data_IF_697938192049
#
_entry.id   IF_697938192049
#
_cell.length_a   1.000
_cell.length_b   1.000
_cell.length_c   1.000
_cell.angle_alpha   90.00
_cell.angle_beta   90.00
_cell.angle_gamma   90.00
#
_symmetry.space_group_name_H-M   'P 1'
#
loop_
_entity.id
_entity.type
_entity.pdbx_description
1 polymer ?
#
# COMPACT_ATOMS: atom_id res chain seq x y z
N UNK A 1 19.66 4.05 82.84
CA UNK A 1 19.21 5.03 81.82
C UNK A 1 18.19 4.02 80.10
N UNK A 2 17.25 4.58 80.04
CA UNK A 2 16.59 4.70 78.58
C UNK A 2 17.65 3.87 77.44
N UNK A 3 17.36 2.65 77.00
CA UNK A 3 16.26 2.14 76.15
C UNK A 3 16.24 0.64 75.99
N UNK A 4 15.01 0.39 75.24
CA UNK A 4 14.69 -1.00 75.29
C UNK A 4 14.81 -1.81 73.50
N UNK A 5 14.33 -3.11 74.02
CA UNK A 5 14.23 -4.42 72.90
C UNK A 5 13.58 -3.52 71.66
N UNK A 6 13.90 -4.60 70.54
CA UNK A 6 13.62 -5.27 69.61
C UNK A 6 13.97 -5.92 68.89
N UNK A 7 13.72 -7.29 68.39
CA UNK A 7 14.10 -7.80 66.88
C UNK A 7 13.67 -7.51 65.89
N UNK A 8 14.08 -7.51 64.86
CA UNK A 8 13.28 -8.01 63.46
C UNK A 8 14.21 -8.10 62.45
N UNK A 9 14.36 -8.91 61.82
CA UNK A 9 14.98 -9.63 60.40
C UNK A 9 14.20 -9.26 59.45
N UNK A 10 14.87 -8.56 58.51
CA UNK A 10 14.91 -8.28 57.15
C UNK A 10 15.43 -8.52 56.05
N UNK A 11 15.39 -9.32 55.27
CA UNK A 11 15.88 -10.03 54.19
C UNK A 11 15.75 -9.03 52.99
N UNK A 12 16.58 -8.12 52.49
CA UNK A 12 16.01 -7.64 51.71
C UNK A 12 15.78 -8.31 50.37
N UNK A 13 15.11 -8.81 49.59
CA UNK A 13 14.90 -9.38 47.86
C UNK A 13 15.05 -8.27 47.43
N UNK A 14 15.90 -7.56 46.72
CA UNK A 14 15.70 -6.92 45.70
C UNK A 14 15.38 -8.05 44.22
N UNK A 15 13.87 -6.77 43.80
CA UNK A 15 12.95 -7.97 42.76
C UNK A 15 13.63 -6.82 41.81
N UNK A 16 14.81 -7.73 41.03
CA UNK A 16 15.05 -7.16 39.56
C UNK A 16 14.03 -7.23 39.07
N UNK A 17 13.09 -6.33 38.20
CA UNK A 17 11.63 -5.98 37.27
C UNK A 17 12.70 -5.99 35.83
N UNK A 18 12.65 -7.06 35.45
CA UNK A 18 12.48 -7.07 33.87
C UNK A 18 11.46 -6.61 32.93
N UNK A 19 11.48 -5.05 32.68
CA UNK A 19 10.63 -4.85 31.91
C UNK A 19 10.53 -5.71 30.47
N UNK A 20 10.15 -6.93 30.89
CA UNK A 20 10.02 -7.12 29.00
C UNK A 20 8.97 -6.30 28.22
N UNK A 21 9.88 -5.35 27.39
CA UNK A 21 8.95 -5.09 25.80
C UNK A 21 8.59 -5.72 25.41
N UNK A 22 7.37 -6.15 25.32
CA UNK A 22 6.27 -6.87 24.54
C UNK A 22 6.89 -6.07 23.28
N UNK A 23 7.94 -7.06 22.19
CA UNK A 23 7.56 -6.66 21.03
C UNK A 23 6.59 -6.50 20.40
N UNK A 24 6.04 -5.54 19.63
CA UNK A 24 4.53 -5.46 18.87
C UNK A 24 4.92 -6.57 17.56
N UNK A 25 4.24 -6.94 17.68
CA UNK A 25 4.26 -7.94 16.21
C UNK A 25 4.40 -7.12 15.25
N UNK A 26 5.43 -6.82 14.62
CA UNK A 26 5.36 -6.11 13.53
C UNK A 26 4.75 -6.75 12.31
N UNK A 27 3.22 -6.16 11.82
CA UNK A 27 2.39 -6.86 10.53
C UNK A 27 2.92 -6.78 9.31
N UNK A 28 3.49 -7.45 8.61
CA UNK A 28 4.07 -7.08 7.25
C UNK A 28 3.29 -7.38 6.15
N UNK A 29 3.33 -6.81 5.26
CA UNK A 29 2.10 -6.64 4.11
C UNK A 29 2.80 -6.45 2.94
N UNK A 30 2.72 -7.33 1.41
CA UNK A 30 3.05 -6.95 0.18
C UNK A 30 2.16 -6.19 -0.32
N UNK A 31 3.19 -5.08 -1.70
CA UNK A 31 2.25 -4.62 -2.34
C UNK A 31 1.69 -5.74 -3.78
N UNK A 32 0.23 -5.48 -3.97
CA UNK A 32 -0.36 -6.50 -4.71
C UNK A 32 -0.54 -5.88 -5.81
N UNK A 33 -0.46 -3.97 -6.10
CA UNK A 33 -0.09 -3.77 -7.42
C UNK A 33 0.70 -3.51 -8.08
N UNK A 34 0.72 -3.29 -9.02
CA UNK A 34 2.33 -2.95 -10.22
C UNK A 34 2.68 -1.77 -9.84
N UNK A 35 2.43 -0.79 -9.00
CA UNK A 35 2.89 0.77 -8.88
C UNK A 35 1.77 0.79 -7.18
N UNK A 36 2.31 0.84 -6.41
CA UNK A 36 1.56 1.30 -5.28
C UNK A 36 2.51 3.00 -4.73
N UNK A 37 1.86 3.71 -4.47
CA UNK A 37 1.88 5.23 -4.26
C UNK A 37 1.76 5.00 -2.61
N UNK A 38 2.97 5.52 -1.93
CA UNK A 38 2.62 5.83 -0.67
C UNK A 38 2.41 7.08 -0.21
N UNK A 39 1.77 7.84 0.67
CA UNK A 39 0.94 8.83 0.40
C UNK A 39 1.70 9.59 1.97
N UNK A 40 1.49 10.96 2.09
CA UNK A 40 2.34 11.60 3.65
C UNK A 40 0.86 11.41 4.45
N UNK A 41 -0.24 12.10 3.51
CA UNK A 41 -2.30 11.54 4.26
C UNK A 41 -2.87 10.45 3.90
N UNK A 42 -3.54 9.85 4.56
CA UNK A 42 -4.38 8.77 4.16
C UNK A 42 -5.74 9.17 3.48
N UNK A 43 -5.15 9.99 2.26
CA UNK A 43 -5.88 10.63 1.66
C UNK A 43 -5.49 10.39 -0.21
N UNK A 44 -6.55 10.23 -1.18
CA UNK A 44 -6.11 9.91 -2.40
C UNK A 44 -5.18 10.98 -3.46
N UNK A 45 -5.44 12.13 -2.69
CA UNK A 45 -4.70 13.29 -3.68
C UNK A 45 -4.08 13.80 -3.01
N UNK A 46 -3.68 13.17 -1.70
CA UNK A 46 -2.65 12.93 -0.85
C UNK A 46 -1.04 13.29 -1.06
N UNK A 47 0.24 13.81 -1.18
CA UNK A 47 1.10 13.86 -1.98
C UNK A 47 1.93 12.60 -1.59
N UNK A 48 2.22 12.04 -3.14
CA UNK A 48 2.96 11.05 -2.65
C UNK A 48 4.61 11.60 -2.57
N UNK A 49 5.27 10.07 -1.19
CA UNK A 49 6.18 10.34 -0.24
C UNK A 49 7.42 9.16 -1.39
N UNK A 50 6.45 8.27 -1.66
CA UNK A 50 7.35 7.38 -2.55
C UNK A 50 6.44 6.44 -2.91
N UNK A 51 7.36 5.73 -4.00
CA UNK A 51 6.71 4.38 -4.78
C UNK A 51 6.93 3.33 -4.82
N UNK A 52 6.34 2.30 -4.73
CA UNK A 52 6.31 1.03 -4.87
C UNK A 52 6.30 -0.06 -5.42
N UNK A 53 6.55 -0.99 -6.09
CA UNK A 53 6.81 -1.96 -6.73
C UNK A 53 5.85 -3.26 -6.47
N UNK A 54 5.01 -4.03 -7.31
CA UNK A 54 4.47 -5.38 -6.73
C UNK A 54 5.56 -6.01 -6.42
N UNK A 55 5.19 -6.50 -5.04
CA UNK A 55 6.11 -7.68 -4.22
C UNK A 55 6.47 -6.88 -3.28
N UNK A 56 7.03 -5.70 -3.02
CA UNK A 56 7.85 -5.21 -2.29
C UNK A 56 6.91 -5.29 -0.64
N UNK A 57 8.22 -5.13 0.34
CA UNK A 57 7.27 -5.59 1.59
C UNK A 57 7.15 -3.93 2.56
N UNK A 58 6.34 -4.17 3.01
CA UNK A 58 6.27 -2.82 4.01
C UNK A 58 5.65 -3.86 4.93
N UNK A 59 6.37 -2.77 6.62
CA UNK A 59 5.71 -3.00 7.94
C UNK A 59 4.63 -1.65 7.87
N UNK A 60 3.41 -2.34 8.52
CA UNK A 60 2.61 -2.01 8.75
C UNK A 60 2.37 -1.25 10.49
N UNK A 61 2.45 -0.22 10.21
CA UNK A 61 2.88 0.50 11.84
C UNK A 61 1.43 1.26 12.55
N UNK A 62 0.50 0.61 11.55
CA UNK A 62 -1.00 1.35 12.27
C UNK A 62 -2.25 0.78 10.68
N UNK A 63 -3.60 1.63 11.41
CA UNK A 63 -4.46 1.49 10.71
C UNK A 63 -5.07 2.59 10.79
N UNK A 64 -5.55 3.39 9.75
CA UNK A 64 -7.17 4.64 9.96
C UNK A 64 -8.26 4.13 8.41
N UNK A 65 -8.88 3.43 9.46
CA UNK A 65 -10.09 3.19 8.44
C UNK A 65 -9.50 2.02 7.35
N UNK A 66 -9.96 2.72 5.55
CA UNK A 66 -9.19 1.80 4.88
C UNK A 66 -7.64 2.11 4.64
N UNK A 67 -6.89 2.83 5.18
CA UNK A 67 -5.57 2.96 5.36
C UNK A 67 -4.82 2.47 5.88
N UNK A 68 -3.47 1.97 5.38
CA UNK A 68 -2.31 1.41 6.76
C UNK A 68 -1.37 2.58 6.31
N UNK A 69 -0.87 3.11 7.53
CA UNK A 69 0.17 3.46 7.64
C UNK A 69 1.36 2.52 7.52
N UNK A 70 2.29 2.37 6.80
CA UNK A 70 3.37 1.71 6.03
C UNK A 70 4.72 2.31 6.31
N UNK A 71 5.62 1.61 6.77
CA UNK A 71 7.09 2.23 6.07
C UNK A 71 7.70 0.56 5.28
N UNK A 72 8.66 1.36 4.32
CA UNK A 72 8.71 0.01 3.72
C UNK A 72 9.89 0.04 3.67
N UNK A 73 10.70 -1.20 3.23
CA UNK A 73 12.03 -1.73 4.46
C UNK A 73 12.76 -0.98 3.34
N UNK A 74 13.89 -0.48 3.57
CA UNK A 74 15.19 -0.26 2.95
C UNK A 74 15.26 1.46 2.35
N UNK A 75 13.67 2.18 2.36
CA UNK A 75 13.56 3.44 1.79
C UNK A 75 13.87 4.41 2.96
N UNK A 76 13.37 3.59 4.37
CA UNK A 76 13.66 4.90 5.23
C UNK A 76 12.45 6.06 5.64
N UNK A 77 11.09 5.88 4.95
CA UNK A 77 10.41 6.76 4.71
C UNK A 77 9.10 6.06 5.11
N UNK A 78 8.36 6.85 5.82
CA UNK A 78 6.72 6.55 6.67
C UNK A 78 5.77 7.05 5.49
N UNK A 79 4.20 6.43 5.82
CA UNK A 79 3.16 7.22 5.01
C UNK A 79 2.49 5.99 4.70
N UNK A 80 1.45 6.49 4.39
CA UNK A 80 -0.13 5.87 3.95
C UNK A 80 -0.22 5.34 2.75
N UNK A 81 -0.89 3.86 2.90
CA UNK A 81 -1.11 3.00 1.54
C UNK A 81 -2.49 2.87 1.77
N UNK A 82 -2.96 2.70 0.78
CA UNK A 82 -4.76 2.30 0.67
C UNK A 82 -4.57 0.63 0.70
N UNK A 83 -5.73 0.34 1.68
CA UNK A 83 -5.59 -1.29 1.89
C UNK A 83 -5.89 -2.07 0.35
N UNK A 84 -6.48 -1.62 -0.10
CA UNK A 84 -6.77 -2.61 -1.38
C UNK A 84 -5.02 -2.41 -2.66
N UNK A 85 -4.20 -1.77 -2.00
CA UNK A 85 -2.77 -1.56 -2.61
C UNK A 85 -2.02 -2.91 -2.21
N UNK A 86 -2.60 -3.51 -0.35
CA UNK A 86 -1.52 -4.10 -0.26
C UNK A 86 -2.36 -5.81 0.38
N UNK A 87 -1.86 -7.06 0.66
CA UNK A 87 -1.74 -8.10 0.81
C UNK A 87 -1.20 -8.61 1.82
N UNK A 88 -1.95 -9.06 2.97
CA UNK A 88 -1.35 -9.96 3.84
C UNK A 88 -0.73 -10.85 3.39
N UNK A 89 -0.77 -11.90 1.86
CA UNK A 89 -0.17 -12.76 1.53
C UNK A 89 1.16 -12.12 0.98
N UNK A 90 2.35 -13.03 1.04
CA UNK A 90 3.56 -12.87 0.79
C UNK A 90 4.12 -13.02 -0.31
N UNK A 91 4.34 -12.10 -1.45
CA UNK A 91 4.44 -12.27 -2.64
C UNK A 91 5.48 -12.51 -2.82
N UNK A 92 6.31 -13.59 -3.57
CA UNK A 92 7.41 -13.89 -3.86
C UNK A 92 7.74 -13.87 -5.39
N UNK A 93 8.70 -13.10 -6.15
CA UNK A 93 8.84 -13.54 -7.20
C UNK A 93 9.80 -14.37 -7.43
N UNK A 94 9.61 -15.48 -7.76
CA UNK A 94 10.43 -16.58 -8.19
C UNK A 94 10.71 -16.30 -9.34
N UNK A 95 11.02 -16.94 -10.28
CA UNK A 95 11.38 -17.36 -11.32
C UNK A 95 10.98 -18.91 -11.59
N UNK A 96 9.37 -18.86 -12.32
CA UNK A 96 8.26 -20.28 -12.33
C UNK A 96 8.01 -20.87 -11.13
N UNK A 97 7.88 -19.65 -9.84
CA UNK A 97 6.97 -20.15 -8.92
C UNK A 97 5.49 -19.60 -9.12
N UNK A 98 5.09 -20.05 -8.12
CA UNK A 98 3.46 -20.20 -8.17
C UNK A 98 3.07 -18.59 -8.20
N UNK A 99 3.37 -17.90 -7.86
CA UNK A 99 3.26 -16.26 -7.50
C UNK A 99 3.36 -15.71 -8.70
N UNK A 100 4.76 -16.44 -9.39
CA UNK A 100 4.54 -16.00 -10.97
C UNK A 100 3.81 -15.98 -12.28
N UNK A 101 2.86 -17.14 -11.50
CA UNK A 101 1.88 -17.56 -13.16
C UNK A 101 0.53 -17.10 -12.24
N UNK A 102 0.42 -16.19 -10.94
CA UNK A 102 -0.98 -15.33 -10.70
C UNK A 102 -0.96 -14.18 -11.84
N UNK A 103 -0.06 -13.77 -12.85
CA UNK A 103 -0.36 -13.65 -14.12
C UNK A 103 -0.94 -14.65 -14.74
N UNK A 104 -2.62 -14.31 -14.48
CA UNK A 104 -3.42 -15.19 -15.41
C UNK A 104 -3.21 -15.21 -16.82
N UNK A 105 -3.17 -16.09 -17.63
CA UNK A 105 -3.37 -15.91 -18.80
C UNK A 105 -4.02 -15.58 -19.70
N UNK A 106 -3.51 -14.71 -21.24
CA UNK A 106 -3.59 -14.37 -21.68
C UNK A 106 -5.58 -14.51 -22.47
N UNK A 107 -5.56 -16.26 -22.02
CA UNK A 107 -6.83 -16.82 -22.79
C UNK A 107 -8.00 -16.03 -21.36
N UNK A 108 -7.15 -16.67 -20.22
CA UNK A 108 -8.11 -16.32 -19.34
C UNK A 108 -8.55 -14.83 -18.80
N UNK A 109 -7.42 -13.78 -19.32
CA UNK A 109 -7.91 -12.64 -18.93
C UNK A 109 -9.28 -12.38 -20.22
N UNK A 110 -8.66 -12.43 -21.28
CA UNK A 110 -9.62 -12.70 -22.24
C UNK A 110 -11.25 -13.19 -22.08
N UNK A 111 -11.19 -14.23 -21.44
CA UNK A 111 -12.11 -14.61 -20.82
C UNK A 111 -13.10 -13.79 -19.84
N UNK A 112 -12.64 -13.44 -18.41
CA UNK A 112 -13.15 -12.33 -17.86
C UNK A 112 -13.24 -10.94 -18.67
N UNK A 113 -12.37 -10.30 -19.34
CA UNK A 113 -12.92 -9.12 -19.91
C UNK A 113 -13.54 -9.48 -21.24
N UNK A 114 -14.30 -10.45 -21.22
CA UNK A 114 -15.16 -10.66 -22.33
C UNK A 114 -14.36 -10.22 -24.12
N UNK A 115 -13.17 -10.78 -23.76
CA UNK A 115 -12.39 -10.81 -25.01
C UNK A 115 -11.49 -9.85 -25.34
N UNK A 116 -11.83 -8.25 -24.39
CA UNK A 116 -11.05 -7.57 -23.87
C UNK A 116 -9.72 -7.60 -23.79
N UNK A 117 -8.63 -7.79 -24.46
CA UNK A 117 -7.26 -7.45 -24.25
C UNK A 117 -6.20 -6.65 -25.23
N UNK A 118 -5.14 -6.86 -25.05
CA UNK A 118 -4.10 -5.72 -26.09
C UNK A 118 -3.24 -6.63 -27.10
N UNK A 119 -3.95 -8.03 -26.86
CA UNK A 119 -3.62 -9.33 -28.59
C UNK A 119 -4.84 -9.09 -28.94
N UNK A 120 -5.92 -8.38 -28.72
CA UNK A 120 -7.48 -8.25 -29.67
C UNK A 120 -7.17 -7.07 -30.48
N UNK A 121 -7.17 -6.03 -29.32
CA UNK A 121 -7.03 -4.62 -30.38
C UNK A 121 -5.46 -4.68 -30.77
N UNK A 122 -4.75 -5.31 -31.00
CA UNK A 122 -3.12 -5.45 -31.52
C UNK A 122 -4.20 -6.16 -33.10
N UNK A 123 -4.40 -6.99 -32.98
CA UNK A 123 -5.16 -7.94 -34.53
C UNK A 123 -6.13 -6.89 -34.97
N UNK A 124 -7.30 -6.25 -34.18
CA UNK A 124 -8.40 -5.63 -34.06
C UNK A 124 -7.94 -4.31 -35.41
N UNK A 125 -6.43 -3.57 -34.88
CA UNK A 125 -6.07 -2.27 -35.31
C UNK A 125 -5.73 -3.01 -36.88
N UNK A 126 -4.64 -3.70 -36.63
CA UNK A 126 -4.39 -4.82 -38.20
C UNK A 126 -5.07 -4.78 -39.14
N UNK A 127 -6.44 -5.14 -38.81
CA UNK A 127 -7.10 -5.69 -39.68
C UNK A 127 -8.25 -4.48 -40.01
N UNK A 128 -7.90 -3.52 -39.23
CA UNK A 128 -8.69 -2.37 -39.77
C UNK A 128 -8.04 -0.94 -39.62
N UNK A 129 -7.43 -1.38 -40.70
CA UNK A 129 -6.90 -0.10 -40.97
C UNK A 129 -7.38 1.36 -41.82
N UNK A 130 -8.29 1.21 -41.85
CA UNK A 130 -9.08 2.26 -42.72
C UNK A 130 -10.20 3.72 -41.57
N UNK A 131 -9.77 2.67 -40.05
CA UNK A 131 -10.37 3.23 -38.66
C UNK A 131 -8.83 3.74 -37.99
N UNK A 132 -9.60 5.41 -38.10
CA UNK A 132 -8.33 6.00 -37.01
C UNK A 132 -9.01 5.75 -35.83
N UNK A 133 -7.58 5.17 -35.05
CA UNK A 133 -7.55 5.25 -33.42
C UNK A 133 -6.66 6.05 -32.81
N UNK A 134 -6.40 7.56 -33.35
CA UNK A 134 -5.87 8.43 -32.82
C UNK A 134 -6.64 9.37 -31.21
N UNK A 135 -8.02 9.27 -31.50
CA UNK A 135 -8.18 10.10 -30.45
C UNK A 135 -8.69 8.99 -29.35
N UNK A 136 -8.58 7.31 -29.45
CA UNK A 136 -8.68 6.45 -28.60
C UNK A 136 -7.14 6.59 -27.85
N UNK A 137 -6.12 6.62 -28.61
CA UNK A 137 -4.47 6.56 -28.23
C UNK A 137 -4.61 7.66 -27.42
N UNK A 138 -5.26 8.96 -28.20
CA UNK A 138 -4.81 10.25 -27.19
C UNK A 138 -5.33 9.98 -26.05
N UNK A 139 -6.94 8.89 -25.30
CA UNK A 139 -7.50 9.26 -24.40
C UNK A 139 -6.59 8.23 -23.60
N UNK A 140 -6.36 7.24 -23.83
CA UNK A 140 -5.41 6.27 -23.11
C UNK A 140 -4.06 7.41 -22.54
N UNK A 141 -3.51 7.83 -23.48
CA UNK A 141 -2.18 8.72 -23.00
C UNK A 141 -2.38 9.63 -21.85
N UNK A 142 -3.71 10.49 -21.63
CA UNK A 142 -4.10 11.10 -21.13
C UNK A 142 -3.49 11.14 -19.56
N UNK A 143 -2.89 11.57 -18.79
CA UNK A 143 -2.24 11.89 -17.76
C UNK A 143 -2.26 13.38 -16.92
N UNK A 144 -3.46 13.07 -15.97
CA UNK A 144 -4.01 14.48 -15.33
C UNK A 144 -2.63 14.24 -14.27
N UNK A 145 -1.76 15.58 -14.31
CA UNK A 145 -1.19 15.85 -13.01
C UNK A 145 -1.61 16.27 -11.88
N UNK A 146 -1.58 15.51 -10.61
CA UNK A 146 -1.72 16.16 -8.79
C UNK A 146 -1.85 18.00 -9.08
N UNK A 147 -1.07 17.93 -9.74
CA UNK A 147 -1.13 19.53 -9.54
C UNK A 147 -2.53 20.22 -10.17
N UNK A 148 -2.62 20.01 -11.18
CA UNK A 148 -4.05 20.16 -11.95
C UNK A 148 -5.24 19.70 -11.43
N UNK A 149 -5.09 18.62 -10.59
CA UNK A 149 -6.27 18.13 -10.16
C UNK A 149 -6.68 18.57 -9.06
N UNK A 150 -5.38 19.62 -7.94
CA UNK A 150 -5.00 20.47 -6.77
C UNK A 150 -5.85 21.86 -7.83
N UNK A 151 -5.46 22.68 -8.67
CA UNK A 151 -5.87 23.46 -9.32
C UNK A 151 -7.56 23.67 -8.94
N UNK A 152 -7.94 22.27 -10.39
CA UNK A 152 -9.15 22.14 -10.26
C UNK A 152 -9.98 22.09 -9.06
N UNK A 153 -10.09 21.48 -8.23
CA UNK A 153 -10.56 21.79 -6.68
C UNK A 153 -10.52 22.67 -5.92
N UNK A 154 -9.47 23.59 -5.97
CA UNK A 154 -9.59 24.59 -5.80
C UNK A 154 -10.25 25.86 -6.25
N UNK A 155 -10.20 25.94 -7.72
CA UNK A 155 -11.01 26.70 -8.47
C UNK A 155 -12.59 26.33 -8.24
N UNK A 156 -13.15 25.14 -8.27
CA UNK A 156 -14.30 24.68 -8.02
C UNK A 156 -14.78 24.60 -6.73
N UNK A 157 -14.17 24.95 -5.50
CA UNK A 157 -14.45 24.83 -4.65
C UNK A 157 -14.63 23.78 -3.76
N UNK A 158 -13.91 23.10 -4.11
CA UNK A 158 -14.30 21.50 -4.35
C UNK A 158 -13.93 20.91 -2.98
N UNK A 159 -14.28 20.29 -1.96
CA UNK A 159 -13.69 19.81 -0.84
C UNK A 159 -13.90 18.60 -0.45
N UNK A 160 -12.86 17.42 -1.37
CA UNK A 160 -13.06 16.14 -1.33
C UNK A 160 -13.00 15.59 -0.05
N UNK A 161 -13.91 14.56 -0.17
CA UNK A 161 -14.14 13.45 1.54
C UNK A 161 -12.50 13.53 1.74
N UNK A 162 -12.23 13.44 2.99
CA UNK A 162 -11.09 12.93 3.50
C UNK A 162 -11.12 11.47 3.41
N UNK A 163 -10.47 10.41 2.37
CA UNK A 163 -10.45 9.33 2.35
C UNK A 163 -10.78 8.28 3.41
N UNK A 164 -12.36 7.85 3.69
CA UNK A 164 -13.27 7.24 4.78
C UNK A 164 -14.54 7.62 5.03
N UNK A 165 -15.28 7.89 3.41
CA UNK A 165 -16.79 7.60 3.23
C UNK A 165 -17.49 6.19 3.83
N UNK A 166 -18.35 6.48 4.97
CA UNK A 166 -18.95 5.05 5.32
C UNK A 166 -19.00 3.76 4.69
#
# INVERSE_FOLDING_TARGET
MKRPYSASTVFLLVFLTASATAGDATKMMSVQVRQGDVRATPYFLGKIVATLSYGDRVEVLGSKENWFRVSPRGKGVTGWMHASALSEKRIVLKAGGTDAKVAASSGELALAGKGFNADVEAEFKARNRSIDFSWIDRMQAMKVRPERIAAFLKEGGLVPAQGGGK
#
